data_IF_105355884647
#
_entry.id   IF_105355884647
#
_cell.length_a   1.000
_cell.length_b   1.000
_cell.length_c   1.000
_cell.angle_alpha   90.00
_cell.angle_beta   90.00
_cell.angle_gamma   90.00
#
_symmetry.space_group_name_H-M   'P 1'
#
loop_
_entity.id
_entity.type
_entity.pdbx_description
1 polymer ?
#
# COMPACT_ATOMS: atom_id res chain seq x y z
N UNK A 1 46.49 -35.83 -8.14
CA UNK A 1 46.44 -34.87 -7.30
C UNK A 1 44.70 -35.19 -7.77
N UNK A 2 43.83 -35.91 -7.50
CA UNK A 2 42.34 -35.57 -7.34
C UNK A 2 42.01 -35.25 -6.12
N UNK A 3 41.44 -33.62 -6.23
CA UNK A 3 40.51 -33.11 -5.14
C UNK A 3 39.10 -33.54 -4.65
N UNK A 4 39.28 -34.45 -3.76
CA UNK A 4 38.05 -34.62 -3.31
C UNK A 4 36.98 -33.15 -2.84
N UNK A 5 36.40 -32.92 -3.85
CA UNK A 5 35.39 -31.91 -3.43
C UNK A 5 34.13 -32.67 -3.05
N UNK A 6 33.60 -32.67 -1.73
CA UNK A 6 32.10 -33.24 -1.54
C UNK A 6 31.53 -32.99 -1.58
N UNK A 7 30.80 -34.39 -2.48
CA UNK A 7 29.55 -33.91 -3.37
C UNK A 7 28.28 -34.20 -2.43
N UNK A 8 27.82 -32.67 -2.12
CA UNK A 8 26.79 -32.39 -1.09
C UNK A 8 25.78 -32.64 -2.54
N UNK A 9 24.97 -33.93 -2.99
CA UNK A 9 24.56 -34.38 -3.82
C UNK A 9 22.98 -33.92 -3.77
N UNK A 10 22.84 -32.64 -3.99
CA UNK A 10 21.68 -31.53 -4.65
C UNK A 10 21.46 -31.71 -6.02
N UNK A 11 21.24 -32.68 -6.77
CA UNK A 11 21.21 -32.21 -7.99
C UNK A 11 20.55 -31.27 -8.43
N UNK A 12 21.16 -30.58 -9.81
CA UNK A 12 20.49 -28.69 -10.38
C UNK A 12 19.25 -29.02 -10.61
N UNK A 13 18.71 -30.00 -10.91
CA UNK A 13 17.38 -29.91 -11.40
C UNK A 13 16.43 -30.25 -10.00
N UNK A 14 16.99 -30.68 -8.64
CA UNK A 14 15.76 -30.39 -7.56
C UNK A 14 16.69 -28.76 -6.89
N UNK A 15 17.51 -28.43 -7.04
CA UNK A 15 17.53 -27.03 -7.18
C UNK A 15 16.84 -25.80 -7.71
N UNK A 16 16.62 -26.10 -9.25
CA UNK A 16 15.65 -25.74 -10.19
C UNK A 16 14.46 -25.61 -9.76
N UNK A 17 13.69 -26.75 -9.50
CA UNK A 17 12.34 -27.41 -8.75
C UNK A 17 12.08 -26.94 -7.47
N UNK A 18 13.97 -26.61 -6.51
CA UNK A 18 13.26 -26.08 -5.23
C UNK A 18 13.27 -24.58 -5.40
N UNK A 19 13.50 -23.75 -6.43
CA UNK A 19 13.69 -22.53 -6.59
C UNK A 19 12.24 -22.25 -7.50
N UNK A 20 12.22 -23.35 -8.32
CA UNK A 20 10.78 -22.75 -8.79
C UNK A 20 9.14 -22.63 -8.16
N UNK A 21 9.30 -24.08 -7.11
CA UNK A 21 8.21 -23.96 -5.98
C UNK A 21 8.27 -22.75 -5.21
N UNK A 22 9.55 -22.12 -4.74
CA UNK A 22 9.15 -21.05 -3.68
C UNK A 22 9.36 -19.44 -4.47
N UNK A 23 9.95 -19.53 -5.11
CA UNK A 23 9.81 -18.34 -6.05
C UNK A 23 8.69 -17.80 -6.63
N UNK A 24 8.35 -18.71 -7.57
CA UNK A 24 7.23 -18.97 -8.70
C UNK A 24 6.10 -19.25 -8.21
N UNK A 25 5.62 -20.56 -7.80
CA UNK A 25 4.56 -20.82 -7.94
C UNK A 25 4.23 -20.23 -6.64
N UNK A 26 4.80 -20.40 -5.60
CA UNK A 26 4.45 -20.00 -4.50
C UNK A 26 4.07 -18.62 -3.83
N UNK A 27 4.59 -17.53 -4.87
CA UNK A 27 4.53 -16.50 -4.50
C UNK A 27 3.40 -15.95 -5.62
N UNK A 28 3.56 -16.49 -6.79
CA UNK A 28 2.28 -16.08 -7.89
C UNK A 28 1.76 -16.98 -8.54
N UNK A 29 1.06 -17.59 -8.32
CA UNK A 29 0.12 -18.93 -8.74
C UNK A 29 -1.16 -18.20 -9.96
N UNK A 30 -0.71 -17.86 -11.27
CA UNK A 30 -2.22 -17.34 -12.22
C UNK A 30 -3.51 -17.99 -11.89
N UNK A 31 -3.36 -19.19 -11.48
CA UNK A 31 -5.12 -19.91 -11.56
C UNK A 31 -5.44 -20.13 -9.71
N UNK A 32 -4.55 -19.54 -8.84
CA UNK A 32 -4.97 -19.11 -7.46
C UNK A 32 -5.49 -17.72 -7.67
N UNK A 33 -7.26 -17.99 -7.85
CA UNK A 33 -7.66 -16.63 -8.19
C UNK A 33 -8.55 -16.19 -6.39
N UNK A 34 -7.92 -17.17 -5.16
CA UNK A 34 -8.58 -16.56 -4.21
C UNK A 34 -8.11 -15.21 -3.52
N UNK A 35 -7.96 -14.34 -4.36
CA UNK A 35 -7.76 -12.74 -4.28
C UNK A 35 -8.93 -12.19 -4.51
N UNK A 36 -9.07 -10.61 -3.59
CA UNK A 36 -9.89 -9.72 -4.45
C UNK A 36 -9.04 -8.63 -4.50
N UNK A 37 -9.29 -7.51 -5.53
CA UNK A 37 -8.83 -6.29 -6.00
C UNK A 37 -8.60 -5.60 -4.99
N UNK A 38 -8.30 -4.91 -4.18
CA UNK A 38 -8.49 -3.78 -2.87
C UNK A 38 -8.26 -2.24 -2.92
N UNK A 39 -8.94 -1.91 -2.88
CA UNK A 39 -9.04 -0.03 -2.39
C UNK A 39 -9.65 0.28 -1.48
N UNK A 40 -8.72 1.47 -0.36
CA UNK A 40 -8.72 1.61 0.30
C UNK A 40 -8.83 3.14 0.81
N UNK A 41 -10.27 3.46 0.92
CA UNK A 41 -10.46 5.59 0.50
C UNK A 41 -10.80 5.80 1.78
N UNK A 42 -10.50 7.12 2.07
CA UNK A 42 -11.07 8.22 3.52
C UNK A 42 -12.27 8.60 2.82
N UNK A 43 -13.47 8.15 3.39
CA UNK A 43 -14.66 9.07 2.95
C UNK A 43 -14.34 10.54 4.03
N UNK A 44 -13.79 11.59 3.80
CA UNK A 44 -14.22 12.49 5.05
C UNK A 44 -14.93 13.82 4.93
N UNK A 45 -16.06 14.55 5.54
CA UNK A 45 -17.01 15.35 4.89
C UNK A 45 -15.98 17.04 4.91
N UNK A 46 -14.98 16.69 5.92
CA UNK A 46 -14.48 18.05 5.38
C UNK A 46 -13.43 18.55 3.98
N UNK A 47 -13.44 17.46 3.91
CA UNK A 47 -12.53 17.50 1.86
C UNK A 47 -13.51 18.63 1.18
N UNK A 48 -14.65 18.47 1.72
CA UNK A 48 -15.56 19.45 0.71
C UNK A 48 -15.88 21.28 1.52
N UNK A 49 -15.57 21.88 0.78
CA UNK A 49 -16.26 23.53 1.67
C UNK A 49 -17.08 23.13 2.37
N UNK A 50 -18.37 22.64 2.30
CA UNK A 50 -19.88 22.82 2.75
C UNK A 50 -20.06 20.98 2.94
N UNK A 51 -19.64 20.59 4.06
CA UNK A 51 -19.88 19.23 4.46
C UNK A 51 -21.23 18.91 4.17
N UNK A 52 -21.21 17.54 3.56
CA UNK A 52 -22.57 16.64 3.43
C UNK A 52 -23.25 17.03 5.07
N UNK A 53 -24.68 17.25 5.07
CA UNK A 53 -25.31 16.37 5.95
C UNK A 53 -26.33 15.77 5.97
N UNK A 54 -26.79 14.94 4.20
CA UNK A 54 -27.27 13.99 3.95
C UNK A 54 -26.48 12.98 3.39
N UNK A 55 -26.83 12.36 2.98
CA UNK A 55 -26.42 10.99 1.76
C UNK A 55 -26.44 11.19 0.81
N UNK A 56 -27.16 11.80 0.25
CA UNK A 56 -27.47 12.89 -0.98
C UNK A 56 -26.67 13.87 -1.50
N UNK A 57 -25.96 14.44 -0.57
CA UNK A 57 -25.17 15.72 -0.70
C UNK A 57 -23.29 15.52 -0.91
N UNK A 58 -23.24 14.02 -0.92
CA UNK A 58 -21.98 13.50 -0.73
C UNK A 58 -21.73 13.94 -2.37
N UNK A 59 -20.30 14.06 -2.86
CA UNK A 59 -19.70 13.86 -4.02
C UNK A 59 -18.69 13.48 -4.09
N UNK A 60 -18.22 13.08 -5.28
CA UNK A 60 -16.72 12.47 -5.47
C UNK A 60 -15.54 13.02 -4.78
N UNK A 61 -15.57 14.54 -4.34
CA UNK A 61 -14.75 15.22 -3.69
C UNK A 61 -14.57 14.87 -2.14
N UNK A 62 -15.64 14.09 -1.51
CA UNK A 62 -15.68 13.83 -0.44
C UNK A 62 -14.99 12.17 -0.10
N UNK A 63 -14.57 11.85 -0.89
CA UNK A 63 -13.46 10.53 -1.29
C UNK A 63 -12.23 11.42 -1.60
N UNK A 64 -11.58 10.91 -0.39
CA UNK A 64 -9.99 11.50 -0.84
C UNK A 64 -9.28 10.70 -1.68
N UNK A 65 -9.08 11.46 -2.99
CA UNK A 65 -7.75 10.44 -4.21
C UNK A 65 -8.82 9.98 -5.09
N UNK A 66 -10.24 9.62 -4.83
CA UNK A 66 -11.10 8.79 -5.91
C UNK A 66 -10.48 8.60 -7.36
N UNK A 67 -10.26 9.68 -8.06
CA UNK A 67 -9.95 9.55 -9.19
C UNK A 67 -8.42 8.54 -9.19
N UNK A 68 -7.35 8.88 -8.18
CA UNK A 68 -5.96 7.92 -8.47
C UNK A 68 -6.64 6.89 -7.67
N UNK A 69 -7.74 6.53 -6.95
CA UNK A 69 -8.00 4.97 -6.92
C UNK A 69 -8.84 4.16 -7.46
N UNK A 70 -9.66 5.30 -8.22
CA UNK A 70 -10.01 4.20 -9.53
C UNK A 70 -9.80 4.27 -10.54
N UNK A 71 -8.47 4.74 -11.05
CA UNK A 71 -7.63 4.41 -12.58
C UNK A 71 -6.53 3.33 -11.93
N UNK A 72 -6.21 3.21 -10.75
CA UNK A 72 -5.46 2.34 -10.24
C UNK A 72 -5.78 1.09 -10.07
N UNK A 73 -7.40 1.18 -9.40
CA UNK A 73 -8.42 -0.16 -9.35
C UNK A 73 -8.57 -0.99 -10.56
N UNK A 74 -8.74 0.14 -11.81
CA UNK A 74 -8.96 -0.72 -12.90
C UNK A 74 -7.73 -1.22 -13.66
N UNK A 75 -6.49 -0.72 -13.64
CA UNK A 75 -5.09 -0.94 -13.80
C UNK A 75 -4.65 -2.05 -13.43
N UNK A 76 -5.16 -2.29 -12.26
CA UNK A 76 -4.90 -3.09 -11.33
C UNK A 76 -5.96 -4.95 -11.89
N UNK A 77 -6.78 -4.38 -12.22
CA UNK A 77 -7.88 -5.45 -12.65
C UNK A 77 -7.58 -5.97 -13.88
N UNK A 78 -6.98 -4.91 -14.95
CA UNK A 78 -6.72 -5.31 -16.23
C UNK A 78 -5.13 -5.87 -16.37
N UNK A 79 -4.31 -5.97 -15.23
CA UNK A 79 -3.07 -6.03 -14.92
C UNK A 79 -3.28 -7.52 -14.95
N UNK A 80 -4.17 -8.37 -13.39
CA UNK A 80 -4.60 -9.92 -13.71
C UNK A 80 -5.58 -10.29 -14.43
N UNK A 81 -6.74 -9.76 -15.02
CA UNK A 81 -6.81 -10.31 -15.56
C UNK A 81 -5.91 -11.26 -17.43
N UNK A 82 -5.15 -10.42 -17.67
CA UNK A 82 -4.06 -10.48 -18.64
C UNK A 82 -3.33 -11.13 -18.21
N UNK A 83 -3.27 -11.95 -16.94
CA UNK A 83 -2.09 -12.92 -16.16
C UNK A 83 -3.17 -14.15 -16.26
N UNK A 84 -4.39 -14.45 -16.29
CA UNK A 84 -5.58 -15.76 -16.27
C UNK A 84 -5.71 -15.98 -17.27
N UNK A 85 -6.52 -14.94 -18.30
CA UNK A 85 -7.20 -14.91 -19.04
C UNK A 85 -6.30 -14.68 -20.97
N UNK A 86 -4.99 -14.39 -20.64
CA UNK A 86 -4.59 -13.94 -22.01
C UNK A 86 -5.29 -12.49 -22.82
N UNK A 87 -5.66 -11.99 -22.42
CA UNK A 87 -7.05 -10.81 -22.41
C UNK A 87 -6.73 -9.58 -21.76
N UNK A 88 -6.34 -8.25 -22.39
CA UNK A 88 -6.84 -6.96 -22.00
C UNK A 88 -8.06 -6.46 -21.70
N UNK A 89 -8.93 -7.41 -22.39
CA UNK A 89 -10.13 -6.65 -21.89
C UNK A 89 -11.21 -7.34 -20.96
N UNK A 90 -11.75 -6.44 -20.06
CA UNK A 90 -12.23 -6.63 -18.65
C UNK A 90 -13.68 -7.78 -19.58
N UNK A 91 -14.07 -8.73 -18.79
CA UNK A 91 -15.74 -9.27 -19.03
C UNK A 91 -16.70 -8.47 -18.55
N UNK A 92 -16.48 -7.03 -17.86
CA UNK A 92 -17.24 -6.32 -17.11
C UNK A 92 -16.71 -5.18 -17.04
N UNK A 93 -17.64 -4.01 -17.01
CA UNK A 93 -17.32 -2.80 -16.95
C UNK A 93 -17.19 -2.21 -15.46
N UNK A 94 -16.30 -1.36 -15.37
CA UNK A 94 -16.51 -0.38 -13.94
C UNK A 94 -16.56 1.33 -14.28
N UNK A 95 -17.42 1.60 -14.76
CA UNK A 95 -17.84 3.19 -14.91
C UNK A 95 -17.60 3.60 -13.44
N UNK A 96 -16.83 5.11 -13.42
CA UNK A 96 -16.40 5.73 -12.44
C UNK A 96 -17.66 6.43 -11.73
N UNK A 97 -18.51 6.80 -12.53
CA UNK A 97 -19.64 7.19 -11.85
C UNK A 97 -20.62 6.17 -11.22
N UNK A 98 -20.80 4.81 -12.00
CA UNK A 98 -21.40 3.49 -11.35
C UNK A 98 -20.42 3.04 -10.12
N UNK A 99 -19.43 3.33 -10.01
CA UNK A 99 -18.67 3.07 -8.78
C UNK A 99 -18.52 4.34 -7.60
N UNK A 100 -18.58 5.51 -7.66
CA UNK A 100 -19.19 6.50 -7.19
C UNK A 100 -20.94 6.11 -6.56
N UNK A 101 -21.53 6.10 -6.95
CA UNK A 101 -22.93 5.36 -6.78
C UNK A 101 -23.69 4.44 -5.86
N UNK A 102 -22.37 3.58 -5.92
CA UNK A 102 -22.40 2.22 -5.15
C UNK A 102 -21.15 2.75 -3.78
N UNK A 103 -20.49 3.55 -3.85
CA UNK A 103 -20.07 4.36 -2.38
C UNK A 103 -21.22 4.99 -2.18
N UNK A 104 -21.99 5.90 -2.54
CA UNK A 104 -22.74 6.54 -1.68
C UNK A 104 -24.14 6.04 -1.17
N UNK A 105 -24.24 4.65 -2.25
CA UNK A 105 -25.67 3.51 -1.39
C UNK A 105 -24.78 2.99 -0.44
N UNK A 106 -23.68 2.19 -0.33
CA UNK A 106 -23.17 1.77 0.39
C UNK A 106 -23.51 2.69 1.89
N UNK A 107 -22.51 4.36 2.18
CA UNK A 107 -23.23 4.61 3.44
C UNK A 107 -24.45 4.94 3.37
N UNK A 108 -25.28 5.31 2.19
CA UNK A 108 -26.66 5.30 2.78
C UNK A 108 -27.75 4.38 3.23
N UNK A 109 -27.26 3.92 2.98
CA UNK A 109 -27.56 1.89 3.61
C UNK A 109 -27.26 1.96 5.05
N UNK A 110 -25.96 2.31 5.39
CA UNK A 110 -25.45 2.33 6.57
C UNK A 110 -26.01 3.10 7.68
N UNK A 111 -25.67 2.38 8.87
CA UNK A 111 -26.52 3.20 10.19
C UNK A 111 -25.10 3.99 10.74
N UNK A 112 -24.06 4.44 9.82
CA UNK A 112 -23.32 5.22 10.48
C UNK A 112 -23.38 7.32 9.66
N UNK A 113 -22.57 8.23 10.40
CA UNK A 113 -22.97 9.26 10.32
C UNK A 113 -22.66 9.82 9.17
N UNK A 114 -22.83 10.31 8.30
CA UNK A 114 -22.80 11.20 6.81
C UNK A 114 -21.72 12.21 7.53
N UNK A 115 -21.71 12.99 8.62
CA UNK A 115 -20.81 14.07 9.58
C UNK A 115 -19.29 13.44 9.70
N UNK A 116 -19.20 12.39 9.64
CA UNK A 116 -18.46 11.57 10.34
C UNK A 116 -17.36 10.97 9.05
N UNK A 117 -16.15 11.40 9.73
CA UNK A 117 -15.41 10.78 8.44
C UNK A 117 -14.85 9.00 8.37
N UNK A 118 -14.83 8.20 7.36
CA UNK A 118 -14.74 6.96 7.39
C UNK A 118 -13.48 6.22 6.31
N UNK A 119 -13.16 5.16 7.12
CA UNK A 119 -12.68 4.37 5.83
C UNK A 119 -14.02 3.12 5.52
N UNK A 120 -13.36 3.68 3.82
CA UNK A 120 -14.34 3.04 2.74
C UNK A 120 -13.34 2.09 2.54
N UNK A 121 -13.76 0.43 2.44
CA UNK A 121 -12.57 -0.75 1.85
C UNK A 121 -13.40 -1.38 0.89
N UNK A 122 -12.80 -0.90 -0.30
CA UNK A 122 -13.77 -1.51 -1.77
C UNK A 122 -13.24 -2.73 -1.87
N UNK A 123 -13.57 -3.85 -2.31
CA UNK A 123 -13.25 -5.15 -2.94
C UNK A 123 -13.93 -5.27 -4.27
N UNK A 124 -13.03 -5.90 -5.27
CA UNK A 124 -13.73 -6.45 -6.94
C UNK A 124 -12.86 -7.43 -7.19
N UNK A 125 -13.80 -8.87 -6.83
CA UNK A 125 -13.27 -9.97 -7.35
C UNK A 125 -13.04 -10.01 -8.58
N UNK A 126 -12.77 -10.70 -9.77
CA UNK A 126 -12.07 -11.01 -11.02
C UNK A 126 -13.55 -11.35 -11.87
N UNK A 127 -13.94 -11.84 -11.38
CA UNK A 127 -15.86 -11.87 -12.04
C UNK A 127 -16.70 -10.75 -12.07
N UNK A 128 -16.27 -9.78 -11.06
CA UNK A 128 -17.01 -8.37 -11.23
C UNK A 128 -17.51 -7.97 -9.77
N UNK A 129 -17.97 -9.30 -8.82
CA UNK A 129 -18.81 -8.75 -7.80
C UNK A 129 -17.65 -7.71 -7.06
N UNK A 130 -18.26 -6.74 -6.44
CA UNK A 130 -18.03 -5.73 -5.39
C UNK A 130 -18.74 -5.55 -4.21
N UNK A 131 -18.11 -5.88 -3.23
CA UNK A 131 -17.91 -5.20 -1.78
C UNK A 131 -17.86 -4.37 -1.20
N UNK A 132 -18.40 -3.84 -0.72
CA UNK A 132 -17.78 -2.35 0.31
C UNK A 132 -18.58 -2.64 1.63
N UNK A 133 -17.28 -1.69 2.52
CA UNK A 133 -16.79 -2.55 3.52
C UNK A 133 -17.28 -0.71 4.16
N UNK A 134 -17.23 -0.38 5.28
CA UNK A 134 -17.42 0.81 6.11
C UNK A 134 -16.73 0.51 7.61
N UNK A 135 -15.72 1.39 7.96
CA UNK A 135 -15.03 1.04 9.13
C UNK A 135 -14.75 2.93 9.05
N UNK A 136 -14.81 3.02 10.69
CA UNK A 136 -14.09 4.24 11.62
C UNK A 136 -12.77 4.42 11.23
N UNK A 137 -12.51 5.92 11.11
CA UNK A 137 -10.92 6.48 11.04
C UNK A 137 -11.20 7.48 12.17
N UNK A 138 -9.80 7.90 12.52
CA UNK A 138 -10.05 8.96 12.67
C UNK A 138 -10.10 10.33 12.10
N UNK A 139 -9.97 11.51 12.55
CA UNK A 139 -10.18 12.97 12.32
C UNK A 139 -8.99 13.19 11.88
N UNK A 140 -9.06 13.72 11.08
CA UNK A 140 -7.54 14.22 10.51
C UNK A 140 -7.67 15.86 9.74
N UNK A 141 -7.28 16.91 10.50
CA UNK A 141 -7.49 18.38 10.15
C UNK A 141 -7.00 18.80 8.94
N UNK A 142 -5.52 17.83 8.58
CA UNK A 142 -5.20 18.61 6.92
C UNK A 142 -4.40 17.08 7.09
N UNK A 143 -4.69 16.19 6.21
CA UNK A 143 -4.08 15.44 5.31
C UNK A 143 -2.82 15.28 4.86
N UNK A 144 -2.45 16.58 4.69
CA UNK A 144 -0.85 16.57 4.34
C UNK A 144 0.10 17.47 5.49
N UNK A 145 -0.06 17.48 6.93
CA UNK A 145 0.36 18.15 7.81
C UNK A 145 1.39 17.32 7.98
N UNK A 146 1.84 16.00 7.48
CA UNK A 146 3.18 15.53 7.67
C UNK A 146 4.13 16.23 7.31
N UNK A 147 4.06 16.35 6.26
CA UNK A 147 4.98 17.44 5.08
C UNK A 147 5.67 18.73 5.60
N UNK A 148 4.66 19.22 6.62
CA UNK A 148 4.88 20.40 7.01
C UNK A 148 6.30 20.50 8.22
N UNK A 149 7.15 21.17 8.27
CA UNK A 149 8.09 21.47 9.55
C UNK A 149 7.43 21.62 10.71
N UNK A 150 6.36 22.62 10.63
CA UNK A 150 6.12 23.78 11.87
C UNK A 150 5.13 22.68 13.09
N UNK A 151 4.50 22.09 12.53
CA UNK A 151 3.44 20.92 13.24
C UNK A 151 3.25 19.39 13.44
N UNK A 152 4.43 19.17 14.65
CA UNK A 152 3.80 17.22 15.00
C UNK A 152 4.39 17.73 16.63
N UNK A 153 3.75 17.01 17.26
CA UNK A 153 3.72 16.91 18.60
C UNK A 153 4.98 15.34 18.61
N UNK A 154 5.46 15.46 19.05
CA UNK A 154 6.48 13.92 19.57
C UNK A 154 5.21 12.69 19.81
N UNK A 155 4.18 12.85 20.01
CA UNK A 155 3.11 11.76 20.06
C UNK A 155 2.51 11.32 18.76
N UNK A 156 2.35 12.12 17.70
CA UNK A 156 2.31 11.82 16.25
C UNK A 156 3.08 10.99 15.27
N UNK A 157 4.25 11.34 16.02
CA UNK A 157 5.36 10.40 15.36
C UNK A 157 5.38 8.59 15.52
N UNK A 158 5.25 8.25 15.01
CA UNK A 158 5.38 6.92 14.38
C UNK A 158 6.25 6.05 14.69
N UNK A 159 6.04 5.16 15.40
CA UNK A 159 7.78 4.45 16.19
C UNK A 159 7.73 3.20 14.46
N UNK A 160 8.99 3.26 13.51
CA UNK A 160 9.23 2.57 12.44
C UNK A 160 10.12 1.43 12.92
N UNK A 161 10.00 0.22 12.42
CA UNK A 161 10.82 -1.10 12.81
C UNK A 161 11.06 -1.58 11.28
N UNK A 162 12.20 -1.83 10.95
CA UNK A 162 12.80 -2.61 9.73
C UNK A 162 12.78 -4.25 9.87
N UNK A 163 11.78 -4.93 9.02
CA UNK A 163 12.05 -6.08 8.45
C UNK A 163 13.52 -6.92 8.13
N UNK A 164 13.77 -7.56 9.22
CA UNK A 164 15.33 -8.16 8.43
C UNK A 164 14.88 -9.78 7.54
N UNK A 165 13.42 -9.70 7.57
CA UNK A 165 13.58 -10.87 6.11
C UNK A 165 13.21 -10.20 4.87
N UNK A 166 13.86 -10.41 4.20
CA UNK A 166 13.69 -9.70 2.65
C UNK A 166 12.28 -10.22 2.03
N UNK A 167 11.91 -9.40 1.69
CA UNK A 167 10.52 -9.71 0.97
C UNK A 167 11.18 -9.86 -0.76
N UNK A 168 10.23 -11.34 -1.56
CA UNK A 168 10.20 -11.02 -2.48
C UNK A 168 9.19 -10.27 -3.30
N UNK A 169 9.52 -10.01 -4.12
CA UNK A 169 9.24 -8.65 -5.49
C UNK A 169 7.89 -9.26 -5.93
N UNK A 170 6.69 -9.41 -6.19
CA UNK A 170 5.74 -9.67 -6.93
C UNK A 170 3.96 -8.96 -6.91
N UNK A 171 3.62 -9.47 -8.11
CA UNK A 171 2.13 -9.05 -8.28
C UNK A 171 1.49 -8.20 -6.93
N UNK A 172 1.52 -8.85 -6.31
CA UNK A 172 0.58 -8.78 -4.92
C UNK A 172 1.92 -8.09 -3.81
N UNK A 173 3.14 -7.81 -4.30
CA UNK A 173 3.44 -6.35 -3.49
C UNK A 173 3.13 -4.77 -4.46
N UNK A 174 3.42 -5.28 -5.70
CA UNK A 174 3.20 -4.15 -6.60
C UNK A 174 1.38 -3.46 -6.66
N UNK A 175 1.11 -4.71 -6.51
CA UNK A 175 -0.97 -4.21 -6.78
C UNK A 175 -1.16 -4.39 -5.15
N UNK A 176 -2.51 -3.65 -5.10
CA UNK A 176 -3.36 -4.24 -3.73
C UNK A 176 -4.29 -5.14 -3.78
N UNK A 177 -4.04 -6.05 -3.66
CA UNK A 177 -4.64 -7.31 -3.07
C UNK A 177 -5.24 -7.53 -1.54
N UNK A 178 -6.05 -8.43 -1.42
CA UNK A 178 -6.01 -8.87 -0.25
C UNK A 178 -5.32 -10.42 0.14
N UNK A 179 -4.21 -10.38 -0.94
CA UNK A 179 -3.28 -11.62 -0.71
C UNK A 179 -2.35 -10.68 0.02
N UNK A 180 -2.59 -10.83 1.56
CA UNK A 180 -1.59 -9.89 1.82
C UNK A 180 -0.60 -10.91 3.01
N UNK A 181 -0.02 -12.09 2.75
CA UNK A 181 0.37 -12.69 3.90
C UNK A 181 1.93 -12.37 3.80
N UNK A 182 2.54 -11.84 2.99
CA UNK A 182 4.39 -11.23 2.81
C UNK A 182 3.93 -9.80 4.08
N UNK A 183 2.84 -9.25 4.10
CA UNK A 183 3.11 -8.18 5.17
C UNK A 183 2.69 -8.49 6.25
N UNK A 184 1.62 -9.47 6.61
CA UNK A 184 1.08 -9.64 7.42
C UNK A 184 2.26 -10.35 8.75
N UNK A 185 3.31 -11.27 8.14
CA UNK A 185 4.19 -12.14 8.26
C UNK A 185 5.29 -10.95 8.79
N UNK A 186 5.68 -10.22 7.78
CA UNK A 186 6.48 -8.86 8.64
C UNK A 186 6.13 -8.01 9.88
N UNK A 187 4.98 -7.44 9.95
CA UNK A 187 4.22 -7.20 11.04
C UNK A 187 4.37 -7.89 12.08
N UNK A 188 4.24 -9.27 11.62
CA UNK A 188 3.81 -10.41 13.28
C UNK A 188 5.47 -10.46 13.75
N UNK A 189 6.82 -10.85 12.79
CA UNK A 189 7.82 -10.29 13.30
C UNK A 189 8.34 -9.06 13.87
N UNK A 190 8.24 -8.18 13.04
CA UNK A 190 9.21 -7.17 13.67
C UNK A 190 7.79 -5.67 14.50
N UNK A 191 6.95 -6.23 14.22
CA UNK A 191 6.69 -5.02 15.22
C UNK A 191 6.16 -5.21 16.74
N UNK A 192 6.62 -4.55 18.07
CA UNK A 192 6.32 -5.07 19.13
C UNK A 192 5.60 -4.90 19.65
N UNK A 193 3.55 -3.99 18.96
CA UNK A 193 2.46 -3.78 19.57
C UNK A 193 2.90 -2.71 20.91
N UNK A 194 4.02 -2.20 21.23
CA UNK A 194 3.87 -1.04 22.32
C UNK A 194 3.30 -0.20 21.64
N UNK A 195 3.02 0.29 20.99
CA UNK A 195 1.88 1.71 20.31
C UNK A 195 0.89 1.52 18.74
N UNK A 196 0.15 0.28 19.52
CA UNK A 196 -0.88 -0.35 18.58
C UNK A 196 -1.43 1.15 17.68
N UNK A 197 -1.31 1.12 16.33
CA UNK A 197 -1.67 1.98 15.28
C UNK A 197 -0.78 3.27 14.96
N UNK A 198 0.09 3.39 15.80
CA UNK A 198 1.33 4.18 15.61
C UNK A 198 2.58 3.33 15.46
N UNK A 199 2.77 2.40 15.15
CA UNK A 199 3.67 1.65 14.56
C UNK A 199 3.45 1.03 13.35
N UNK A 200 4.81 1.26 12.27
CA UNK A 200 5.04 0.68 11.07
C UNK A 200 6.42 -0.45 10.88
N UNK A 201 5.75 -1.13 9.67
CA UNK A 201 7.42 -1.94 9.39
C UNK A 201 7.84 -1.70 7.92
N UNK A 202 9.32 -1.52 7.51
CA UNK A 202 9.92 -1.49 6.28
C UNK A 202 9.63 -2.70 5.91
N UNK A 203 9.68 -2.84 4.75
CA UNK A 203 10.29 -3.59 3.91
C UNK A 203 11.08 -3.60 2.78
N UNK A 204 12.41 -4.79 3.12
CA UNK A 204 13.21 -4.31 2.15
C UNK A 204 13.06 -5.67 1.30
N UNK A 205 13.21 -5.28 -0.14
CA UNK A 205 13.91 -6.36 -1.54
C UNK A 205 14.97 -7.39 -1.34
N UNK A 206 15.05 -7.93 -1.95
CA UNK A 206 16.15 -8.96 -2.30
C UNK A 206 17.55 -8.07 -2.75
N UNK A 207 17.37 -7.46 -2.74
CA UNK A 207 18.39 -6.04 -3.39
C UNK A 207 19.17 -5.45 -1.85
N UNK A 208 18.49 -5.73 -0.89
CA UNK A 208 19.08 -4.76 0.24
C UNK A 208 18.19 -3.45 -0.08
N UNK A 209 17.39 -3.06 -0.68
CA UNK A 209 16.69 -1.86 -1.14
C UNK A 209 15.32 -2.03 -0.32
N UNK A 210 15.22 -0.82 -0.04
CA UNK A 210 13.39 -0.23 0.49
C UNK A 210 12.59 -0.34 -0.10
N UNK A 211 10.82 -1.16 0.17
CA UNK A 211 10.28 -1.14 -0.74
C UNK A 211 9.25 -0.08 -0.05
N UNK A 212 8.85 -0.67 0.91
CA UNK A 212 7.20 0.54 1.36
C UNK A 212 7.49 0.07 2.92
N UNK A 213 6.09 0.10 3.61
CA UNK A 213 5.91 0.16 4.88
C UNK A 213 4.52 -0.98 5.17
N UNK A 214 4.00 -1.97 5.56
CA UNK A 214 3.15 -3.01 5.52
C UNK A 214 2.05 -2.16 4.80
N UNK A 215 1.39 -0.92 5.51
CA UNK A 215 0.26 -0.42 5.06
C UNK A 215 0.51 1.06 4.62
N UNK A 216 1.64 1.34 3.69
CA UNK A 216 2.29 3.04 3.69
C UNK A 216 3.26 2.59 2.63
N UNK A 217 3.00 3.67 1.85
CA UNK A 217 4.77 4.10 0.98
C UNK A 217 5.38 5.43 2.03
N UNK A 218 6.75 5.26 1.34
CA UNK A 218 7.50 5.26 2.61
C UNK A 218 7.92 6.52 1.74
N UNK A 219 9.12 7.93 2.33
CA UNK A 219 9.97 8.70 2.13
C UNK A 219 10.46 9.47 2.91
N UNK A 220 12.42 9.19 2.87
CA UNK A 220 13.03 9.51 3.67
C UNK A 220 13.55 11.46 2.42
N UNK A 221 14.74 11.54 4.19
CA UNK A 221 15.37 13.34 3.71
C UNK A 221 16.32 12.69 2.74
N UNK A 222 16.85 13.10 1.68
CA UNK A 222 17.85 12.56 0.82
C UNK A 222 19.45 13.72 1.55
N UNK A 223 20.15 13.60 2.09
CA UNK A 223 21.51 13.56 3.19
C UNK A 223 21.91 15.00 2.02
N UNK A 224 21.73 15.13 0.56
CA UNK A 224 22.57 15.95 0.24
C UNK A 224 22.19 17.75 0.02
N UNK A 225 20.77 17.54 -0.08
CA UNK A 225 19.85 18.47 -0.20
C UNK A 225 18.93 18.62 0.36
N UNK A 226 18.10 17.90 1.37
CA UNK A 226 17.10 17.69 2.33
C UNK A 226 15.83 17.39 1.77
N UNK A 227 15.62 17.04 0.39
CA UNK A 227 14.32 16.35 -0.23
C UNK A 227 14.10 15.01 0.07
N UNK A 228 12.49 15.36 -0.17
CA UNK A 228 11.85 13.69 0.24
C UNK A 228 12.07 12.70 -0.99
N UNK A 229 12.78 11.54 -1.01
CA UNK A 229 12.73 10.37 -1.72
C UNK A 229 11.79 9.74 -1.36
N UNK A 230 11.22 8.44 -2.54
CA UNK A 230 10.32 7.55 -2.30
C UNK A 230 10.87 5.99 -2.97
N UNK A 231 10.79 5.10 -2.57
CA UNK A 231 11.15 3.95 -3.37
C UNK A 231 11.29 4.22 -5.25
N UNK A 232 11.43 3.52 -5.87
CA UNK A 232 10.89 3.31 -7.06
C UNK A 232 10.11 2.46 -7.33
N UNK A 233 8.89 2.15 -8.41
CA UNK A 233 8.28 0.90 -8.50
C UNK A 233 9.19 -0.06 -9.00
N UNK A 234 10.10 0.06 -9.55
CA UNK A 234 11.01 -1.03 -9.39
C UNK A 234 11.51 -2.31 -8.55
N UNK A 235 11.73 -0.97 -6.71
CA UNK A 235 11.92 -2.07 -6.03
C UNK A 235 10.77 -3.00 -5.33
N UNK A 236 9.48 -3.12 -6.33
CA UNK A 236 8.23 -3.87 -5.94
C UNK A 236 7.54 -3.26 -5.17
N UNK A 237 7.71 -2.15 -4.57
CA UNK A 237 6.45 -1.43 -3.73
C UNK A 237 4.74 -1.37 -4.53
N UNK A 238 4.05 -1.02 -4.03
CA UNK A 238 2.96 -0.80 -4.50
C UNK A 238 3.07 0.80 -5.03
N UNK A 239 1.97 0.67 -6.17
CA UNK A 239 1.96 2.24 -6.59
C UNK A 239 1.14 2.94 -6.00
N UNK A 240 1.03 3.19 -4.77
CA UNK A 240 0.40 4.24 -3.81
C UNK A 240 -0.47 5.66 -4.18
N UNK A 241 -1.77 5.31 -4.25
CA UNK A 241 -1.98 6.65 -4.74
C UNK A 241 -1.91 7.98 -3.99
N UNK A 242 -1.42 7.74 -2.72
CA UNK A 242 -0.79 8.58 -2.25
C UNK A 242 0.44 9.60 -2.15
N UNK A 243 1.50 8.57 -2.55
CA UNK A 243 2.86 8.34 -3.34
C UNK A 243 3.02 8.97 -4.48
N UNK A 244 1.76 8.12 -6.02
CA UNK A 244 1.44 9.48 -6.71
C UNK A 244 0.76 10.77 -6.61
N UNK A 245 0.10 10.98 -5.66
CA UNK A 245 -0.15 12.37 -5.84
C UNK A 245 0.55 13.34 -5.20
N UNK A 246 1.51 12.88 -3.98
CA UNK A 246 2.85 13.28 -3.60
C UNK A 246 3.87 13.90 -4.91
N UNK A 247 4.39 12.86 -5.93
CA UNK A 247 5.35 12.59 -6.74
C UNK A 247 4.46 13.43 -7.85
N UNK A 248 3.26 13.84 -7.96
CA UNK A 248 2.57 14.09 -9.00
C UNK A 248 2.88 16.44 -8.55
N UNK A 249 2.79 16.03 -7.39
CA UNK A 249 2.67 17.89 -6.95
C UNK A 249 4.06 17.94 -6.23
N UNK A 250 5.66 17.32 -6.57
CA UNK A 250 7.08 17.47 -6.66
C UNK A 250 7.20 17.76 -5.38
N UNK A 251 6.75 17.20 -4.20
CA UNK A 251 6.88 16.93 -2.86
C UNK A 251 7.92 15.97 -2.75
N UNK A 252 8.01 14.83 -3.60
CA UNK A 252 8.84 13.81 -2.74
C UNK A 252 8.89 13.54 -4.45
N UNK A 253 10.30 12.81 -4.56
CA UNK A 253 11.18 12.50 -5.98
C UNK A 253 11.60 11.01 -5.72
N UNK A 254 11.52 9.97 -7.09
CA UNK A 254 12.03 8.82 -7.21
C UNK A 254 13.66 8.82 -6.85
N UNK A 255 13.89 7.72 -5.87
CA UNK A 255 14.91 7.16 -5.43
C UNK A 255 15.34 5.84 -5.40
N UNK A 256 16.59 5.13 -5.70
CA UNK A 256 17.06 3.78 -4.76
C UNK A 256 17.20 4.23 -3.79
N UNK A 257 16.73 3.49 -2.49
CA UNK A 257 16.89 4.03 -1.13
C UNK A 257 17.50 2.36 -0.70
N UNK A 258 18.65 2.33 -0.01
CA UNK A 258 19.21 1.27 0.74
C UNK A 258 19.28 1.31 2.29
N UNK A 259 19.10 -0.14 2.27
CA UNK A 259 19.37 -0.67 3.88
C UNK A 259 19.81 -0.07 4.61
N UNK A 260 21.54 -0.17 4.17
CA UNK A 260 22.73 0.80 5.03
C UNK A 260 21.77 2.37 5.22
N UNK A 261 21.43 2.90 4.55
CA UNK A 261 21.05 4.37 4.63
C UNK A 261 19.51 4.79 5.61
N UNK A 262 19.78 3.37 6.09
CA UNK A 262 18.61 3.82 6.97
C UNK A 262 18.81 3.04 8.54
N UNK A 263 19.12 4.72 9.47
CA UNK A 263 19.72 4.46 10.47
C UNK A 263 18.90 4.69 11.72
N UNK A 264 18.88 4.15 12.77
CA UNK A 264 18.28 4.47 13.80
C UNK A 264 17.90 6.45 13.83
N UNK A 265 16.98 6.27 14.25
CA UNK A 265 16.45 8.08 14.42
C UNK A 265 16.10 8.65 12.72
N UNK A 266 16.41 7.94 11.59
CA UNK A 266 15.97 8.59 10.78
C UNK A 266 14.68 8.64 10.18
N UNK A 267 14.11 10.02 10.25
CA UNK A 267 13.17 10.67 9.92
C UNK A 267 12.73 10.09 8.71
N UNK A 268 11.15 9.80 8.66
CA UNK A 268 10.52 9.09 7.47
C UNK A 268 8.84 9.78 7.72
N UNK A 269 8.47 10.02 6.40
CA UNK A 269 7.28 10.25 5.62
C UNK A 269 6.41 8.81 5.32
N UNK A 270 5.54 8.38 6.28
CA UNK A 270 4.94 7.37 5.85
C UNK A 270 3.22 8.16 5.18
N UNK A 271 3.13 7.33 4.43
CA UNK A 271 1.58 7.64 3.65
C UNK A 271 0.76 6.94 3.19
N UNK A 272 -0.43 6.91 3.04
CA UNK A 272 -1.49 6.25 2.69
C UNK A 272 -2.63 7.05 2.01
N UNK A 273 -3.88 5.88 1.63
CA UNK A 273 -5.30 7.07 1.15
C UNK A 273 -5.68 7.08 2.45
N UNK A 274 -5.72 6.89 3.80
CA UNK A 274 -6.35 7.32 4.76
C UNK A 274 -6.03 8.04 5.37
N UNK A 275 -4.72 7.79 5.97
CA UNK A 275 -4.35 8.94 7.07
C UNK A 275 -3.33 10.20 6.62
N UNK A 276 -3.45 10.15 5.02
CA UNK A 276 -2.49 10.75 4.00
C UNK A 276 -1.12 10.62 4.46
N UNK A 277 -0.31 12.05 4.54
CA UNK A 277 0.98 11.88 5.45
C UNK A 277 1.39 12.02 6.70
N UNK A 278 1.89 11.08 7.51
CA UNK A 278 2.27 11.29 8.62
C UNK A 278 3.98 10.82 9.16
N UNK A 279 4.91 11.55 10.20
CA UNK A 279 5.72 11.61 10.60
C UNK A 279 6.03 10.00 11.24
N UNK A 280 7.10 9.40 11.11
CA UNK A 280 7.66 8.50 11.71
C UNK A 280 9.17 8.43 11.47
N UNK A 281 9.49 7.40 12.79
CA UNK A 281 11.04 7.70 12.90
C UNK A 281 11.65 6.03 13.24
N UNK A 282 12.78 5.90 12.66
CA UNK A 282 13.16 3.97 12.84
C UNK A 282 13.51 4.24 14.24
N UNK A 283 13.34 3.22 14.58
CA UNK A 283 13.52 2.64 16.37
C UNK A 283 14.24 1.21 15.97
N UNK A 284 13.83 0.23 15.67
CA UNK A 284 14.17 -0.64 15.54
C UNK A 284 14.26 -1.57 14.08
#
# INVERSE_FOLDING_TARGET
MEGNYPNNGQSYSEIADEIHGKYLSDVFNPENTDYQILSTIRYDPKLTVIPPIMASDITKDNFFLLDEHYHRLVFTLKYFHVQIHDSDELDFEIPQDLLLSKLIEAITLSDRLVFEPMKVRLLVSMDGDVKIELHDTGYRDNLLDGIQESSSSTEDIWDVYIDKESTFMSPFTSFKTTNRKVYSAARERALPGLRPGKEEVLLINGSEQLMEGSITNVAIRRKKDGKWITPQLSSGCLCGVMRHFLLRKDFIEEETITLRSLEINTEILLFNGIMGVVKGKIVG
#
